data_IF_348357481777
#
_entry.id   IF_348357481777
#
_cell.length_a   1.000
_cell.length_b   1.000
_cell.length_c   1.000
_cell.angle_alpha   90.00
_cell.angle_beta   90.00
_cell.angle_gamma   90.00
#
_symmetry.space_group_name_H-M   'P 1'
#
loop_
_entity.id
_entity.type
_entity.pdbx_description
1 polymer ?
#
# COMPACT_ATOMS: atom_id res chain seq x y z
N UNK A 1 28.42 -2.97 16.76
CA UNK A 1 28.49 -1.88 17.56
C UNK A 1 29.57 -0.65 16.98
N UNK A 2 30.66 -1.34 16.73
CA UNK A 2 31.79 -0.66 16.08
C UNK A 2 31.48 0.21 14.65
N UNK A 3 31.06 -0.66 13.70
CA UNK A 3 30.12 -0.47 13.04
C UNK A 3 28.88 0.53 13.01
N UNK A 4 27.85 0.57 14.06
CA UNK A 4 27.07 1.50 14.38
C UNK A 4 27.57 3.01 15.17
N UNK A 5 28.74 2.87 16.03
CA UNK A 5 29.17 4.42 16.59
C UNK A 5 30.21 4.80 15.52
N UNK A 6 30.61 4.47 14.10
CA UNK A 6 31.35 5.08 13.24
C UNK A 6 30.24 5.31 12.00
N UNK A 7 29.12 5.02 11.67
CA UNK A 7 28.10 5.15 10.69
C UNK A 7 26.72 5.12 11.29
N UNK A 8 26.07 5.70 11.95
CA UNK A 8 24.59 5.23 12.46
C UNK A 8 23.91 5.61 11.36
N UNK A 9 24.15 6.58 10.68
CA UNK A 9 23.38 6.40 8.89
C UNK A 9 23.52 5.04 8.52
N UNK A 10 23.93 4.16 8.93
CA UNK A 10 24.41 3.08 7.63
C UNK A 10 23.40 2.02 7.97
N UNK A 11 22.90 1.97 9.56
CA UNK A 11 21.29 0.96 9.72
C UNK A 11 20.47 2.09 9.73
N UNK A 12 19.78 1.75 9.00
CA UNK A 12 18.63 2.37 8.64
C UNK A 12 17.55 2.20 9.98
N UNK A 13 17.41 3.13 11.01
CA UNK A 13 16.34 3.09 12.03
C UNK A 13 14.84 2.62 10.80
N UNK A 14 14.48 1.84 11.41
CA UNK A 14 13.48 1.41 10.59
C UNK A 14 12.19 2.54 10.73
N UNK A 15 11.88 3.28 9.72
CA UNK A 15 10.95 4.34 9.94
C UNK A 15 9.76 4.20 10.81
N UNK A 16 10.15 4.80 11.70
CA UNK A 16 8.69 4.95 12.61
C UNK A 16 7.42 4.07 12.03
N UNK A 17 7.28 3.25 12.74
CA UNK A 17 5.83 2.53 11.95
C UNK A 17 5.00 3.51 12.15
N UNK A 18 4.13 3.95 11.01
CA UNK A 18 3.36 5.42 11.37
C UNK A 18 2.40 4.56 11.33
N UNK A 19 2.14 3.91 12.89
CA UNK A 19 1.02 3.16 13.61
C UNK A 19 -0.47 4.13 13.36
N UNK A 20 -1.50 3.54 12.44
CA UNK A 20 -2.79 5.07 12.63
C UNK A 20 -3.36 4.50 13.75
N UNK A 21 -3.63 5.78 14.31
CA UNK A 21 -4.40 5.59 15.93
C UNK A 21 -5.11 4.32 16.02
N UNK A 22 -5.77 3.65 15.27
CA UNK A 22 -6.59 2.81 15.64
C UNK A 22 -5.17 1.82 15.70
N UNK A 23 -3.88 1.81 15.66
CA UNK A 23 -3.50 0.46 15.48
C UNK A 23 -3.25 -0.68 16.87
N UNK A 24 -3.17 -1.57 16.57
CA UNK A 24 -3.12 -2.41 18.15
C UNK A 24 -2.61 -2.11 19.50
N UNK A 25 -2.85 -1.80 20.62
CA UNK A 25 -1.80 -1.57 21.21
C UNK A 25 -0.51 -2.44 21.67
N UNK A 26 -0.42 -3.45 21.49
CA UNK A 26 0.98 -4.76 21.48
C UNK A 26 1.55 -4.08 20.18
N UNK A 27 1.09 -3.43 19.39
CA UNK A 27 2.59 -2.87 18.43
C UNK A 27 2.65 -1.65 18.72
N UNK A 28 1.82 -0.88 19.66
CA UNK A 28 2.29 0.83 20.37
C UNK A 28 3.16 0.42 20.81
N UNK A 29 3.73 -0.82 21.88
CA UNK A 29 4.39 -1.02 22.93
C UNK A 29 5.77 -1.64 22.02
N UNK A 30 5.66 -2.45 21.11
CA UNK A 30 6.90 -2.47 20.27
C UNK A 30 7.22 -1.45 19.60
N UNK A 31 6.86 -0.20 19.32
CA UNK A 31 7.36 0.79 18.33
C UNK A 31 7.76 1.51 19.94
N UNK A 32 7.14 1.88 20.87
CA UNK A 32 7.54 2.75 21.99
C UNK A 32 8.71 2.00 22.80
N UNK A 33 8.78 0.64 22.52
CA UNK A 33 10.27 0.16 23.13
C UNK A 33 11.61 0.14 22.42
N UNK A 34 11.29 0.43 20.69
CA UNK A 34 11.95 0.70 19.89
C UNK A 34 12.56 2.11 19.89
N UNK A 35 11.53 3.72 19.70
CA UNK A 35 11.63 4.76 20.42
C UNK A 35 12.62 5.01 21.61
N UNK A 36 12.13 4.18 22.66
CA UNK A 36 13.25 4.12 23.88
C UNK A 36 14.61 3.69 23.85
N UNK A 37 14.59 2.51 22.60
CA UNK A 37 16.53 1.81 22.73
C UNK A 37 17.16 2.54 21.41
N UNK A 38 16.76 3.11 20.78
CA UNK A 38 17.46 4.11 19.80
C UNK A 38 18.40 5.09 20.57
N UNK A 39 17.79 6.03 21.04
CA UNK A 39 18.85 7.35 21.85
C UNK A 39 19.55 6.53 22.72
N UNK A 40 19.33 5.58 23.50
CA UNK A 40 19.99 5.00 25.07
C UNK A 40 21.52 4.17 23.99
N UNK A 41 21.12 3.66 22.76
CA UNK A 41 22.36 2.98 21.87
C UNK A 41 23.20 4.06 21.57
N UNK A 42 22.54 5.47 20.66
CA UNK A 42 23.27 6.54 20.51
C UNK A 42 24.27 7.04 21.49
N UNK A 43 23.23 7.20 22.49
CA UNK A 43 24.32 7.38 23.58
C UNK A 43 25.27 6.69 23.81
N UNK A 44 25.51 5.00 23.73
CA UNK A 44 26.34 4.32 24.25
C UNK A 44 27.75 4.56 23.53
N UNK A 45 27.31 5.09 22.40
CA UNK A 45 28.82 5.24 21.04
C UNK A 45 29.72 6.64 21.82
N UNK A 46 29.46 7.32 23.21
CA UNK A 46 30.07 8.43 23.65
C UNK A 46 30.86 7.99 24.77
N UNK A 47 30.84 6.49 25.07
CA UNK A 47 31.67 5.82 26.13
C UNK A 47 33.02 4.92 25.95
N UNK A 48 33.64 4.69 26.29
CA UNK A 48 35.31 3.92 26.61
C UNK A 48 35.18 2.51 25.65
N UNK A 49 33.91 1.89 26.44
CA UNK A 49 33.24 0.53 25.91
C UNK A 49 31.75 0.80 25.37
N UNK A 50 31.23 0.85 24.35
CA UNK A 50 30.19 0.90 23.90
C UNK A 50 29.18 -0.34 24.19
N UNK A 51 29.80 -1.47 24.20
CA UNK A 51 29.28 -2.17 23.74
C UNK A 51 28.59 -3.50 25.21
N UNK A 52 29.08 -3.30 26.62
CA UNK A 52 28.40 -3.39 27.54
C UNK A 52 27.22 -2.24 28.13
N UNK A 53 27.64 -1.19 27.15
CA UNK A 53 26.56 -0.06 27.53
C UNK A 53 25.45 -0.80 26.43
N UNK A 54 25.76 -0.59 25.47
CA UNK A 54 24.07 -1.03 24.28
C UNK A 54 23.77 -2.41 25.00
N UNK A 55 24.39 -3.92 25.71
CA UNK A 55 23.63 -4.95 26.03
C UNK A 55 23.01 -4.34 27.49
N UNK A 56 23.22 -3.44 27.95
CA UNK A 56 22.50 -3.07 29.10
C UNK A 56 21.20 -2.41 28.93
N UNK A 57 21.27 -1.32 28.25
CA UNK A 57 20.22 -0.98 27.54
C UNK A 57 18.84 -1.53 26.49
N UNK A 58 19.65 -2.50 26.15
CA UNK A 58 19.08 -3.30 25.55
C UNK A 58 17.83 -4.60 26.55
N UNK A 59 18.61 -4.62 27.71
CA UNK A 59 18.12 -5.64 28.59
C UNK A 59 17.12 -4.24 29.13
N UNK A 60 17.73 -3.47 29.53
CA UNK A 60 16.52 -2.41 30.43
C UNK A 60 15.36 -2.00 29.32
N UNK A 61 15.41 -1.95 28.24
CA UNK A 61 14.29 -2.11 27.04
C UNK A 61 13.35 -2.97 26.90
N UNK A 62 13.67 -4.39 27.24
CA UNK A 62 13.17 -5.45 27.26
C UNK A 62 12.38 -5.22 28.89
N UNK A 63 12.95 -5.43 29.78
CA UNK A 63 12.34 -5.38 30.94
C UNK A 63 10.98 -4.52 31.11
N UNK A 64 11.37 -3.47 30.71
CA UNK A 64 10.27 -2.15 30.44
C UNK A 64 9.35 -2.76 29.41
N UNK A 65 9.55 -3.30 28.23
CA UNK A 65 8.66 -3.83 27.65
C UNK A 65 7.38 -4.78 27.80
N UNK A 66 8.32 -5.53 28.95
CA UNK A 66 7.99 -6.91 29.74
C UNK A 66 7.09 -6.37 31.03
N UNK A 67 7.16 -5.40 31.51
CA UNK A 67 6.41 -4.52 32.46
C UNK A 67 5.46 -4.29 31.93
N UNK A 68 5.16 -3.77 30.85
CA UNK A 68 4.00 -2.52 29.89
C UNK A 68 3.29 -3.86 29.27
N UNK A 69 3.69 -5.18 29.09
CA UNK A 69 2.88 -6.04 28.92
C UNK A 69 1.51 -6.72 29.58
N UNK A 70 2.75 -7.07 30.87
CA UNK A 70 2.05 -6.89 32.61
C UNK A 70 0.75 -5.83 33.13
N UNK A 71 0.99 -5.15 32.55
CA UNK A 71 0.26 -3.89 32.99
C UNK A 71 -0.91 -3.97 32.43
N UNK A 72 -0.98 -4.86 31.07
CA UNK A 72 -2.29 -4.46 30.18
C UNK A 72 -2.83 -5.79 30.43
N UNK A 73 -4.32 -6.28 30.13
CA UNK A 73 -5.28 -7.27 30.22
C UNK A 73 -5.26 -7.86 29.31
N UNK A 74 -3.99 -8.13 28.25
CA UNK A 74 -3.92 -8.73 26.86
C UNK A 74 -2.75 -9.77 27.21
N UNK A 75 -3.16 -11.13 26.23
CA UNK A 75 -2.25 -11.97 25.84
C UNK A 75 -0.62 -11.57 26.16
N UNK A 76 0.13 -11.61 26.96
CA UNK A 76 1.42 -10.84 27.09
C UNK A 76 2.51 -11.83 25.63
N UNK A 77 3.34 -11.22 25.29
CA UNK A 77 4.31 -11.69 24.67
C UNK A 77 5.29 -13.05 24.86
N UNK A 78 5.02 -13.74 24.79
CA UNK A 78 5.39 -15.50 25.34
C UNK A 78 7.21 -15.25 26.04
N UNK A 79 7.85 -15.04 25.80
CA UNK A 79 9.13 -14.53 26.09
C UNK A 79 9.43 -13.62 27.33
N UNK A 80 8.16 -12.45 27.76
CA UNK A 80 7.61 -12.16 28.98
C UNK A 80 7.63 -12.77 30.05
N UNK A 81 7.18 -13.79 29.91
CA UNK A 81 7.06 -14.86 30.82
C UNK A 81 8.51 -15.73 31.63
N UNK A 82 9.37 -15.56 31.09
CA UNK A 82 10.77 -16.12 31.08
C UNK A 82 11.68 -14.61 32.29
N UNK A 83 12.43 -14.85 32.40
CA UNK A 83 13.58 -14.04 33.55
C UNK A 83 15.01 -14.18 33.03
N UNK A 84 15.42 -13.07 33.33
CA UNK A 84 17.01 -12.48 32.94
C UNK A 84 17.63 -13.15 32.02
N UNK A 85 18.42 -14.39 31.79
CA UNK A 85 19.40 -14.68 30.74
C UNK A 85 18.13 -15.56 29.76
N UNK A 86 17.64 -15.92 30.54
CA UNK A 86 16.33 -17.25 30.11
C UNK A 86 15.48 -16.40 29.01
N UNK A 87 14.66 -14.76 29.34
CA UNK A 87 13.84 -14.12 28.97
C UNK A 87 14.87 -13.76 27.26
N UNK A 88 15.88 -13.28 27.36
CA UNK A 88 16.82 -12.29 26.62
C UNK A 88 17.44 -14.07 25.80
N UNK A 89 17.27 -14.98 26.00
CA UNK A 89 17.69 -15.87 24.68
C UNK A 89 16.34 -16.52 24.27
N UNK A 90 14.95 -16.52 24.55
CA UNK A 90 13.95 -16.11 24.02
C UNK A 90 13.54 -15.35 22.95
N UNK A 91 13.97 -14.04 22.70
CA UNK A 91 13.91 -12.59 22.63
C UNK A 91 14.81 -12.68 21.07
N UNK A 92 16.38 -13.44 21.26
CA UNK A 92 16.58 -13.78 20.31
C UNK A 92 16.39 -15.20 19.27
N UNK A 93 16.36 -15.75 19.42
CA UNK A 93 15.61 -16.97 18.63
C UNK A 93 14.23 -17.08 18.18
N UNK A 94 13.49 -16.09 18.97
CA UNK A 94 12.10 -15.74 18.53
C UNK A 94 12.54 -14.82 17.35
N UNK A 95 14.00 -14.12 17.24
CA UNK A 95 14.02 -13.20 16.05
C UNK A 95 14.77 -13.86 15.19
N UNK A 96 15.70 -15.28 15.48
CA UNK A 96 16.46 -15.97 14.48
C UNK A 96 15.43 -16.34 13.92
N UNK A 97 14.03 -17.11 14.38
CA UNK A 97 13.38 -17.94 13.98
C UNK A 97 12.03 -17.13 12.70
N UNK A 98 12.00 -15.86 13.26
CA UNK A 98 11.34 -14.79 12.03
C UNK A 98 12.40 -14.58 11.01
N UNK A 99 13.67 -14.24 11.00
CA UNK A 99 15.02 -14.21 10.20
C UNK A 99 15.24 -15.98 9.09
N UNK A 100 14.67 -16.78 10.10
CA UNK A 100 14.84 -18.63 8.93
C UNK A 100 13.49 -18.26 8.32
N UNK A 101 12.24 -17.64 8.69
CA UNK A 101 11.47 -18.15 7.88
C UNK A 101 11.09 -17.17 6.84
N UNK A 102 11.90 -15.66 6.87
CA UNK A 102 11.93 -14.84 5.94
C UNK A 102 13.21 -15.39 5.21
N UNK A 103 13.40 -15.35 3.80
CA UNK A 103 15.10 -15.85 3.14
C UNK A 103 15.28 -14.35 2.69
N UNK A 104 16.30 -13.62 3.82
CA UNK A 104 16.11 -12.28 3.99
C UNK A 104 17.83 -12.94 4.17
N UNK A 105 18.45 -13.02 2.74
CA UNK A 105 19.87 -12.65 2.95
C UNK A 105 20.54 -11.68 2.42
N UNK A 106 20.45 -10.88 3.07
CA UNK A 106 20.88 -9.37 3.03
C UNK A 106 20.11 -8.48 3.10
N UNK A 107 20.14 -7.18 4.07
CA UNK A 107 19.47 -5.82 4.36
C UNK A 107 19.91 -5.34 3.15
N UNK A 108 19.49 -5.60 2.11
CA UNK A 108 19.21 -4.42 1.03
C UNK A 108 17.62 -4.42 0.85
N UNK A 109 17.22 -3.45 0.71
CA UNK A 109 15.80 -2.68 1.10
C UNK A 109 15.18 -3.43 2.71
N UNK A 110 14.81 -3.11 3.29
CA UNK A 110 13.97 -3.23 4.05
C UNK A 110 12.90 -2.35 3.15
N UNK A 111 12.26 -3.04 2.74
CA UNK A 111 10.39 -2.85 2.10
C UNK A 111 9.90 -2.20 3.40
N UNK A 112 10.21 -1.16 3.62
CA UNK A 112 8.64 -0.31 4.53
C UNK A 112 7.51 -1.43 4.27
N UNK A 113 6.85 -1.48 4.56
CA UNK A 113 5.42 -1.86 4.61
C UNK A 113 4.87 -0.66 4.10
N UNK A 114 4.48 -1.52 2.70
CA UNK A 114 4.20 -0.27 1.50
C UNK A 114 2.66 0.15 2.12
N UNK A 115 2.93 1.25 2.61
CA UNK A 115 2.09 2.25 3.31
C UNK A 115 0.94 2.70 2.23
N UNK A 116 0.95 2.23 0.67
CA UNK A 116 0.08 2.08 -0.11
C UNK A 116 -1.17 1.26 0.02
N UNK A 117 -1.10 0.28 0.74
CA UNK A 117 -2.27 -0.63 0.51
C UNK A 117 -3.34 -0.94 1.62
N UNK A 118 -3.69 -0.01 2.95
CA UNK A 118 -4.68 -0.09 3.33
C UNK A 118 -5.58 1.03 2.57
N UNK A 119 -7.48 0.16 2.82
CA UNK A 119 -8.35 0.81 2.23
C UNK A 119 -8.75 1.88 3.01
N UNK A 120 -9.01 3.48 1.92
CA UNK A 120 -9.25 4.84 2.44
C UNK A 120 -10.32 4.75 3.55
N UNK A 121 -10.43 4.82 4.67
CA UNK A 121 -11.60 4.60 5.28
C UNK A 121 -12.27 6.17 6.15
N UNK A 122 -13.14 6.79 6.43
CA UNK A 122 -14.36 5.68 5.88
C UNK A 122 -14.43 5.59 4.28
N UNK A 123 -15.43 4.51 3.49
CA UNK A 123 -15.62 4.57 2.28
C UNK A 123 -16.71 5.82 1.98
N UNK A 124 -16.34 6.37 0.54
CA UNK A 124 -17.75 7.50 0.62
C UNK A 124 -18.90 6.83 0.46
N UNK A 125 -20.00 7.55 0.38
CA UNK A 125 -21.51 7.38 0.22
C UNK A 125 -22.04 7.16 -1.49
N UNK A 126 -22.36 5.94 -1.64
CA UNK A 126 -22.97 5.66 -3.16
C UNK A 126 -23.57 6.43 -3.26
N UNK A 127 -22.96 7.47 -4.46
CA UNK A 127 -24.06 8.43 -5.57
C UNK A 127 -24.22 8.61 -6.94
N UNK A 128 -25.08 8.89 -7.40
CA UNK A 128 -24.86 8.49 -8.80
C UNK A 128 -23.38 8.84 -9.58
N UNK A 129 -22.73 10.12 -9.01
CA UNK A 129 -21.70 10.76 -9.98
C UNK A 129 -20.36 9.50 -9.33
N UNK A 130 -20.45 8.89 -8.27
CA UNK A 130 -19.33 7.42 -7.94
C UNK A 130 -19.56 6.18 -8.17
N UNK A 131 -21.16 6.04 -9.03
CA UNK A 131 -21.23 4.26 -8.67
C UNK A 131 -20.38 3.95 -10.24
N UNK A 132 -20.21 4.37 -10.45
CA UNK A 132 -19.52 3.56 -12.14
C UNK A 132 -17.61 3.56 -11.64
N UNK A 133 -17.04 4.22 -10.82
CA UNK A 133 -15.85 3.93 -10.29
C UNK A 133 -16.02 2.61 -9.04
N UNK A 134 -17.20 2.50 -8.49
CA UNK A 134 -17.52 1.83 -7.12
C UNK A 134 -17.88 0.47 -8.79
N UNK A 135 -17.85 0.05 -9.24
CA UNK A 135 -18.24 -0.98 -10.38
C UNK A 135 -16.99 -1.13 -10.85
N UNK A 136 -16.67 -0.11 -11.90
CA UNK A 136 -15.24 -0.07 -12.80
C UNK A 136 -13.86 -0.23 -12.45
N UNK A 137 -14.24 0.01 -10.62
CA UNK A 137 -12.61 -0.11 -10.06
C UNK A 137 -12.57 -1.51 -9.17
N UNK A 138 -13.50 -1.99 -9.14
CA UNK A 138 -13.61 -2.97 -7.98
C UNK A 138 -12.44 -3.91 -8.48
N UNK A 139 -11.81 -4.71 -7.86
CA UNK A 139 -10.69 -5.47 -7.60
C UNK A 139 -9.66 -4.98 -8.02
N UNK A 140 -9.22 -3.60 -7.94
CA UNK A 140 -8.50 -2.40 -8.07
C UNK A 140 -7.99 -2.13 -7.05
N UNK A 141 -9.08 -1.71 -6.22
CA UNK A 141 -9.38 -1.34 -4.42
C UNK A 141 -8.44 -1.96 -3.33
N UNK A 142 -7.81 -1.01 -2.59
CA UNK A 142 -6.70 -2.03 -1.70
C UNK A 142 -7.66 -2.88 -0.90
N UNK A 143 -6.54 -4.28 -0.80
CA UNK A 143 -7.66 -5.73 0.13
C UNK A 143 -7.87 -5.07 1.67
N UNK A 144 -8.77 -5.79 2.08
CA UNK A 144 -8.74 -5.83 3.59
C UNK A 144 -7.86 -6.51 4.68
N UNK A 145 -6.44 -6.54 4.03
CA UNK A 145 -5.15 -7.17 4.24
C UNK A 145 -4.48 -6.45 5.39
N UNK A 146 -3.79 -6.47 6.43
CA UNK A 146 -3.58 -5.40 7.33
C UNK A 146 -4.12 -5.15 8.56
N UNK A 147 -5.91 -4.92 7.84
CA UNK A 147 -6.85 -4.16 9.03
C UNK A 147 -6.98 -4.71 10.19
N UNK A 148 -7.43 -3.96 11.23
CA UNK A 148 -8.11 -4.76 12.42
C UNK A 148 -9.58 -5.21 11.65
N UNK A 149 -9.78 -6.14 13.20
CA UNK A 149 -10.36 -7.40 12.72
C UNK A 149 -11.86 -6.51 12.31
N UNK A 150 -12.75 -5.70 12.82
CA UNK A 150 -14.26 -5.18 12.36
C UNK A 150 -13.95 -4.08 11.13
N UNK A 151 -12.86 -3.55 11.05
CA UNK A 151 -12.51 -2.60 9.58
C UNK A 151 -12.41 -3.89 8.33
N UNK A 152 -11.63 -5.22 8.70
CA UNK A 152 -11.36 -5.53 7.72
C UNK A 152 -12.53 -6.39 7.51
N UNK A 153 -13.28 -6.89 8.47
CA UNK A 153 -14.76 -7.34 7.64
C UNK A 153 -15.75 -6.71 6.72
N UNK A 154 -15.85 -5.56 7.43
CA UNK A 154 -16.19 -4.57 6.52
C UNK A 154 -16.27 -4.11 5.54
N UNK A 155 -14.72 -4.32 4.74
CA UNK A 155 -14.65 -4.05 3.96
C UNK A 155 -14.47 -5.22 2.99
N UNK A 156 -14.21 -6.65 3.68
CA UNK A 156 -15.11 -7.71 3.07
C UNK A 156 -16.43 -7.97 2.61
N UNK A 157 -17.08 -7.61 3.32
CA UNK A 157 -18.49 -7.46 2.84
C UNK A 157 -18.92 -6.45 2.77
N UNK A 158 -18.18 -5.11 2.24
CA UNK A 158 -18.63 -4.51 1.44
C UNK A 158 -18.34 -4.33 -0.20
N UNK A 159 -17.04 -4.75 -0.46
CA UNK A 159 -16.77 -4.51 -1.83
C UNK A 159 -17.38 -6.18 -2.13
N UNK A 160 -18.02 -7.16 -1.43
CA UNK A 160 -19.25 -8.57 -2.16
C UNK A 160 -20.03 -8.10 -2.18
N UNK A 161 -21.27 -7.12 -1.52
CA UNK A 161 -21.99 -6.56 -1.61
C UNK A 161 -21.79 -5.88 -2.63
N UNK A 162 -21.35 -4.56 -2.54
CA UNK A 162 -21.20 -3.81 -3.82
C UNK A 162 -20.56 -4.73 -5.98
N UNK A 163 -20.18 -5.85 -5.17
CA UNK A 163 -20.19 -6.87 -6.13
C UNK A 163 -21.13 -6.98 -6.86
N UNK A 164 -22.32 -7.62 -6.14
CA UNK A 164 -23.82 -8.07 -6.28
C UNK A 164 -24.49 -7.12 -6.79
N UNK A 165 -24.25 -6.03 -6.04
CA UNK A 165 -25.51 -4.79 -6.74
C UNK A 165 -25.07 -4.22 -7.74
N UNK A 166 -23.49 -4.39 -8.60
CA UNK A 166 -23.34 -3.67 -9.59
C UNK A 166 -24.01 -5.04 -11.23
N UNK A 167 -23.69 -6.19 -10.34
CA UNK A 167 -23.61 -7.25 -11.25
C UNK A 167 -25.20 -7.76 -11.55
N UNK A 168 -26.15 -7.19 -10.76
CA UNK A 168 -28.07 -7.53 -10.52
C UNK A 168 -28.23 -6.01 -11.60
N UNK A 169 -27.89 -4.78 -11.88
CA UNK A 169 -28.51 -3.83 -12.35
C UNK A 169 -29.22 -2.70 -11.37
N UNK A 170 -29.37 -3.35 -10.21
CA UNK A 170 -29.95 -2.54 -8.80
C UNK A 170 -29.15 -1.27 -8.57
N UNK A 171 -27.61 -1.66 -9.00
CA UNK A 171 -26.37 -0.31 -8.84
C UNK A 171 -27.03 0.34 -7.77
N UNK A 172 -27.42 2.01 -7.65
CA UNK A 172 -27.28 3.09 -6.86
C UNK A 172 -28.09 2.44 -5.44
N UNK A 173 -29.25 1.69 -5.47
CA UNK A 173 -29.94 1.96 -3.80
C UNK A 173 -30.06 1.03 -3.63
N UNK A 174 -29.00 -0.35 -3.90
CA UNK A 174 -28.88 -1.65 -3.70
C UNK A 174 -27.30 -1.28 -2.94
N UNK A 175 -26.38 -0.65 -3.28
CA UNK A 175 -24.99 -0.33 -3.20
C UNK A 175 -25.44 1.16 -1.70
N UNK A 176 -26.12 1.50 -2.61
CA UNK A 176 -26.37 2.86 -0.28
C UNK A 176 -26.80 2.03 0.67
N UNK A 177 -27.82 1.11 0.27
CA UNK A 177 -28.38 0.80 1.49
C UNK A 177 -27.19 -0.36 2.10
N UNK A 178 -26.28 -1.52 1.07
CA UNK A 178 -24.93 -2.16 1.68
C UNK A 178 -23.88 -1.20 2.44
N UNK A 179 -23.85 -0.05 2.04
CA UNK A 179 -22.92 0.74 2.91
C UNK A 179 -23.82 1.21 3.56
N UNK A 180 -25.05 1.64 3.83
CA UNK A 180 -25.58 2.22 5.28
C UNK A 180 -25.74 0.81 6.33
N UNK A 181 -26.16 -0.64 5.93
CA UNK A 181 -26.03 -1.88 6.88
C UNK A 181 -24.74 -2.40 7.17
N UNK A 182 -23.65 -2.03 6.07
CA UNK A 182 -22.32 -2.31 6.70
C UNK A 182 -22.47 -1.46 8.09
N UNK A 183 -21.99 -0.12 8.16
CA UNK A 183 -21.90 1.09 8.63
C UNK A 183 -22.15 0.72 9.85
N UNK A 184 -23.62 0.72 10.30
CA UNK A 184 -24.41 -0.28 11.22
C UNK A 184 -23.87 -1.36 12.08
N UNK A 185 -23.07 -2.45 10.89
CA UNK A 185 -22.31 -3.57 11.68
C UNK A 185 -21.50 -3.35 12.18
N UNK A 186 -20.63 -2.54 11.33
CA UNK A 186 -19.34 -2.18 11.83
C UNK A 186 -19.11 -2.00 13.01
N UNK A 187 -20.12 -0.23 13.65
CA UNK A 187 -20.27 0.47 14.60
C UNK A 187 -20.61 -0.98 15.71
N UNK A 188 -21.22 -1.48 15.37
CA UNK A 188 -21.62 -2.31 16.85
C UNK A 188 -20.58 -3.80 16.86
N UNK A 189 -20.07 -3.98 15.79
CA UNK A 189 -18.68 -4.77 16.30
C UNK A 189 -17.75 -3.94 16.72
N UNK A 190 -17.27 -2.86 15.94
CA UNK A 190 -16.44 -1.72 17.17
C UNK A 190 -16.74 -1.76 18.61
N UNK A 191 -17.85 -1.35 19.16
CA UNK A 191 -18.58 -0.92 20.08
C UNK A 191 -18.18 -2.04 20.87
N UNK A 192 -17.92 -3.61 20.17
CA UNK A 192 -18.47 -4.57 21.07
C UNK A 192 -16.91 -4.91 21.66
N UNK A 193 -15.80 -4.09 20.91
CA UNK A 193 -14.33 -4.45 21.22
C UNK A 193 -14.48 -3.52 22.37
N UNK A 194 -13.54 -3.73 23.47
CA UNK A 194 -12.82 -2.37 24.30
C UNK A 194 -11.88 -1.67 23.61
N UNK A 195 -11.80 -1.50 22.22
CA UNK A 195 -10.85 -0.36 21.75
C UNK A 195 -11.90 0.76 21.21
N UNK A 196 -11.24 1.90 21.15
CA UNK A 196 -12.50 3.20 21.37
C UNK A 196 -12.98 3.42 19.90
N UNK A 197 -14.37 3.26 19.66
CA UNK A 197 -15.53 3.67 18.42
C UNK A 197 -14.89 4.46 17.93
N UNK A 198 -14.72 4.30 16.31
CA UNK A 198 -15.02 5.65 15.04
C UNK A 198 -15.98 6.90 15.79
N UNK A 199 -15.30 8.06 15.96
CA UNK A 199 -16.23 9.37 16.22
C UNK A 199 -17.92 8.95 15.30
N UNK A 200 -17.98 8.75 14.10
CA UNK A 200 -19.49 8.50 13.48
C UNK A 200 -20.19 7.70 14.09
N UNK A 201 -19.79 6.73 15.13
CA UNK A 201 -20.45 5.27 15.94
C UNK A 201 -21.49 6.14 16.62
N UNK A 202 -20.35 7.03 17.33
CA UNK A 202 -21.03 8.25 18.36
C UNK A 202 -22.37 9.22 18.10
N UNK A 203 -22.35 8.94 16.84
CA UNK A 203 -23.48 9.99 16.14
C UNK A 203 -24.51 9.48 15.85
N UNK A 204 -25.42 8.77 17.26
CA UNK A 204 -26.92 8.22 17.32
C UNK A 204 -27.03 7.27 15.85
N UNK A 205 -28.17 6.68 15.71
CA UNK A 205 -28.55 5.86 14.67
C UNK A 205 -28.66 6.39 13.25
N UNK A 206 -28.84 5.83 12.23
CA UNK A 206 -29.70 6.05 10.77
C UNK A 206 -28.62 7.11 10.49
N UNK A 207 -29.48 8.25 9.84
CA UNK A 207 -29.41 9.07 8.73
C UNK A 207 -27.82 10.10 9.28
N UNK A 208 -27.79 10.43 10.47
CA UNK A 208 -26.74 11.30 11.11
C UNK A 208 -25.63 10.61 10.84
N UNK A 209 -25.69 9.07 11.96
CA UNK A 209 -24.29 8.34 11.42
C UNK A 209 -23.73 8.38 9.72
N UNK A 210 -24.16 7.95 9.16
CA UNK A 210 -24.06 7.84 7.88
C UNK A 210 -23.82 8.96 6.87
N UNK A 211 -24.26 10.15 7.52
CA UNK A 211 -23.51 11.95 6.95
C UNK A 211 -22.07 11.68 7.69
N UNK A 212 -21.98 11.77 9.43
CA UNK A 212 -20.69 11.81 9.40
C UNK A 212 -19.45 10.93 8.89
N UNK A 213 -19.84 10.22 7.99
CA UNK A 213 -18.76 9.31 7.91
C UNK A 213 -18.68 9.07 6.03
N UNK A 214 -20.17 10.00 5.39
CA UNK A 214 -19.91 10.19 3.89
C UNK A 214 -19.17 11.81 4.27
N UNK A 215 -19.07 12.34 4.82
CA UNK A 215 -18.54 13.58 4.98
C UNK A 215 -16.96 13.56 5.71
N UNK A 216 -16.22 12.13 6.23
CA UNK A 216 -15.20 12.12 6.86
C UNK A 216 -14.68 11.38 6.09
N UNK A 217 -15.41 10.92 4.86
CA UNK A 217 -14.81 10.26 2.95
C UNK A 217 -13.68 10.86 3.09
N UNK A 218 -11.82 10.50 2.89
CA UNK A 218 -11.30 11.03 2.43
C UNK A 218 -11.21 11.06 0.26
N UNK A 219 -11.76 9.71 0.07
CA UNK A 219 -11.98 10.05 -1.35
C UNK A 219 -13.26 9.12 -1.77
N UNK A 220 -14.17 10.04 -1.36
CA UNK A 220 -15.96 9.73 -1.63
C UNK A 220 -16.04 9.59 -3.21
N UNK A 221 -15.60 10.15 -4.10
CA UNK A 221 -15.55 9.77 -5.11
C UNK A 221 -15.07 7.84 -5.71
N UNK A 222 -14.21 7.29 -4.74
CA UNK A 222 -13.94 6.23 -5.45
C UNK A 222 -12.74 6.46 -6.57
N UNK A 223 -11.96 7.13 -6.64
CA UNK A 223 -11.10 7.85 -8.29
C UNK A 223 -9.80 7.44 -7.71
N UNK A 224 -8.80 6.94 -6.10
CA UNK A 224 -8.00 6.90 -5.80
C UNK A 224 -7.00 5.99 -6.63
N UNK A 225 -7.79 5.00 -7.29
CA UNK A 225 -6.82 4.25 -8.13
C UNK A 225 -6.82 4.98 -9.69
N UNK A 226 -7.56 5.76 -9.99
CA UNK A 226 -7.57 6.70 -11.44
C UNK A 226 -6.48 7.60 -11.47
N UNK A 227 -5.64 7.66 -12.35
CA UNK A 227 -4.48 7.73 -12.58
C UNK A 227 -4.43 8.62 -14.34
N UNK A 228 -3.64 9.53 -14.88
CA UNK A 228 -3.43 9.58 -16.09
C UNK A 228 -1.65 9.61 -16.17
N UNK A 229 -1.54 9.02 -16.88
CA UNK A 229 0.04 8.05 -16.84
C UNK A 229 0.56 8.85 -18.76
N UNK A 230 2.02 9.05 -18.58
CA UNK A 230 2.61 8.86 -19.56
C UNK A 230 2.99 7.67 -19.97
N UNK A 231 3.10 6.93 -20.60
CA UNK A 231 3.18 5.79 -21.60
C UNK A 231 4.27 5.66 -22.75
N UNK A 232 5.05 6.88 -22.61
CA UNK A 232 6.21 7.48 -23.66
C UNK A 232 7.47 6.55 -23.33
N UNK A 233 7.65 6.72 -22.14
CA UNK A 233 8.70 5.90 -21.37
C UNK A 233 8.73 4.86 -19.90
N UNK A 234 8.87 3.25 -20.52
CA UNK A 234 8.59 2.91 -19.89
C UNK A 234 9.38 2.05 -18.80
N UNK A 235 10.14 2.84 -18.42
CA UNK A 235 11.07 2.77 -16.83
C UNK A 235 11.12 1.39 -16.05
N UNK A 236 11.63 0.98 -15.10
CA UNK A 236 11.20 -0.42 -14.10
C UNK A 236 10.27 0.56 -12.92
N UNK A 237 9.70 1.70 -12.73
CA UNK A 237 8.51 2.25 -11.94
C UNK A 237 7.38 2.08 -12.66
N UNK A 238 7.36 2.44 -13.72
CA UNK A 238 6.28 2.17 -14.57
C UNK A 238 5.62 0.73 -14.62
N UNK A 239 6.82 -0.28 -15.04
CA UNK A 239 6.51 -1.40 -15.40
C UNK A 239 6.08 -2.47 -14.25
N UNK A 240 6.41 -1.55 -12.86
CA UNK A 240 6.00 -2.82 -11.52
C UNK A 240 4.56 -2.01 -11.77
N UNK A 241 3.38 -0.92 -12.08
CA UNK A 241 1.91 -0.67 -11.91
C UNK A 241 1.49 -1.58 -13.15
N UNK A 242 2.41 -1.45 -14.52
CA UNK A 242 1.84 -1.67 -15.87
C UNK A 242 1.56 -3.39 -15.99
N UNK A 243 2.13 -4.03 -14.94
CA UNK A 243 2.82 -5.52 -15.10
C UNK A 243 1.59 -6.45 -13.62
N UNK A 244 0.98 -4.86 -13.35
CA UNK A 244 0.03 -5.43 -12.04
C UNK A 244 -1.37 -5.75 -12.45
N UNK A 245 -2.09 -5.10 -11.24
CA UNK A 245 -3.69 -5.40 -12.24
C UNK A 245 -3.81 -4.16 -12.43
N UNK A 246 -4.45 -3.90 -13.66
CA UNK A 246 -4.58 -2.36 -14.11
C UNK A 246 -5.75 -2.78 -14.63
N UNK A 247 -6.60 -1.68 -15.13
CA UNK A 247 -7.23 -1.38 -16.67
C UNK A 247 -7.49 -0.20 -17.23
N UNK A 248 -7.10 -0.49 -18.26
CA UNK A 248 -6.88 1.02 -19.09
C UNK A 248 -8.44 1.45 -19.25
N UNK A 249 -8.44 2.64 -18.88
CA UNK A 249 -9.89 3.25 -19.58
C UNK A 249 -9.78 4.14 -20.71
N UNK A 250 -8.86 4.18 -21.44
CA UNK A 250 -8.24 4.43 -23.16
C UNK A 250 -9.00 3.63 -24.12
N UNK A 251 -10.01 4.08 -24.72
CA UNK A 251 -10.24 3.62 -26.06
C UNK A 251 -9.32 4.12 -27.43
N UNK A 252 -8.97 5.10 -27.26
CA UNK A 252 -8.02 5.59 -28.14
C UNK A 252 -6.89 4.81 -28.55
N UNK A 253 -7.10 4.27 -30.33
CA UNK A 253 -5.98 4.09 -30.95
C UNK A 253 -5.40 4.73 -30.72
N UNK A 254 -3.62 3.94 -31.00
CA UNK A 254 -2.78 2.81 -30.60
C UNK A 254 -2.77 2.42 -29.04
N UNK A 255 -3.88 3.08 -28.35
CA UNK A 255 -3.17 2.78 -26.99
C UNK A 255 -3.23 1.77 -26.11
N UNK A 256 -4.69 0.76 -26.40
CA UNK A 256 -4.46 -0.55 -26.43
C UNK A 256 -3.63 -1.77 -26.80
N UNK A 257 -3.35 -1.53 -28.15
CA UNK A 257 -2.73 -2.40 -28.62
C UNK A 257 -1.03 -2.08 -28.79
N UNK A 258 -0.40 -1.42 -28.16
CA UNK A 258 0.60 -0.94 -27.67
C UNK A 258 0.77 -1.55 -26.55
N UNK A 259 0.04 -1.06 -25.60
CA UNK A 259 -0.17 -1.29 -24.13
C UNK A 259 0.19 -2.84 -24.15
N UNK A 260 -0.88 -3.89 -24.86
CA UNK A 260 -0.89 -5.14 -25.20
C UNK A 260 0.11 -5.72 -25.40
N UNK A 261 0.63 -5.48 -26.22
CA UNK A 261 1.99 -5.97 -26.72
C UNK A 261 3.34 -6.04 -25.87
N UNK A 262 3.29 -4.70 -25.57
CA UNK A 262 4.43 -4.77 -24.33
C UNK A 262 3.88 -5.77 -22.90
N UNK A 263 2.85 -5.29 -22.92
CA UNK A 263 2.26 -6.30 -21.39
C UNK A 263 2.60 -7.98 -21.42
N UNK A 264 1.79 -8.23 -22.25
CA UNK A 264 2.06 -9.41 -22.94
C UNK A 264 3.65 -9.98 -22.56
N UNK A 265 3.99 -9.46 -23.97
CA UNK A 265 5.63 -10.18 -24.37
C UNK A 265 6.72 -9.68 -23.08
N UNK A 266 6.68 -8.70 -22.33
CA UNK A 266 7.42 -8.09 -21.15
C UNK A 266 7.51 -8.31 -19.60
N UNK A 267 6.07 -8.54 -19.20
CA UNK A 267 6.15 -8.41 -18.28
C UNK A 267 5.94 -10.18 -16.80
N UNK A 268 6.00 -10.95 -18.10
CA UNK A 268 6.39 -12.70 -17.65
C UNK A 268 8.50 -12.40 -17.27
N UNK A 269 8.94 -11.57 -17.88
CA UNK A 269 10.78 -11.48 -17.33
C UNK A 269 10.36 -11.24 -16.26
N UNK A 270 12.25 -11.57 -15.93
CA UNK A 270 12.84 -10.41 -14.22
C UNK A 270 12.36 -8.89 -14.60
N UNK A 271 12.55 -8.56 -13.38
CA UNK A 271 11.99 -6.96 -13.56
C UNK A 271 13.86 -6.32 -13.86
N UNK A 272 15.21 -7.00 -14.07
CA UNK A 272 16.30 -6.28 -14.95
C UNK A 272 15.74 -6.33 -16.01
N UNK A 273 15.34 -7.30 -16.62
CA UNK A 273 15.15 -7.29 -18.32
C UNK A 273 13.83 -6.42 -18.65
N UNK A 274 12.78 -6.36 -17.63
CA UNK A 274 11.73 -5.80 -18.27
C UNK A 274 11.40 -4.40 -18.72
N UNK A 275 12.64 -3.29 -18.67
CA UNK A 275 12.62 -2.06 -19.21
C UNK A 275 13.10 -1.77 -20.60
N UNK A 276 14.75 -2.97 -21.05
CA UNK A 276 14.53 -2.72 -22.44
C UNK A 276 13.97 -3.87 -22.87
N UNK A 277 13.08 -4.28 -22.48
CA UNK A 277 12.02 -5.43 -23.46
C UNK A 277 11.04 -3.78 -23.90
N UNK A 278 10.45 -3.59 -21.95
CA UNK A 278 9.36 -2.92 -23.21
C UNK A 278 9.74 -1.51 -23.90
N UNK A 279 10.78 -1.05 -24.09
CA UNK A 279 11.32 0.00 -24.96
C UNK A 279 11.68 -0.68 -26.34
N UNK A 280 11.97 -1.67 -26.76
CA UNK A 280 12.10 -2.37 -28.09
C UNK A 280 10.95 -2.81 -28.25
N UNK A 281 9.79 -3.45 -27.88
CA UNK A 281 8.71 -3.87 -27.60
C UNK A 281 7.94 -2.94 -28.39
N UNK A 282 8.06 -1.63 -27.60
CA UNK A 282 7.41 -0.63 -27.90
C UNK A 282 7.26 0.43 -29.23
N UNK A 283 8.74 0.17 -29.77
CA UNK A 283 9.57 0.70 -30.60
C UNK A 283 8.95 -0.26 -31.78
N UNK A 284 9.17 -1.34 -31.76
CA UNK A 284 8.68 -2.47 -32.84
C UNK A 284 6.84 -2.27 -33.12
N UNK A 285 6.31 -2.23 -31.97
CA UNK A 285 5.01 -1.98 -32.28
C UNK A 285 4.53 -1.21 -33.24
N UNK A 286 5.15 0.31 -32.73
CA UNK A 286 5.12 0.98 -33.59
C UNK A 286 5.32 1.30 -34.82
N UNK A 287 6.09 0.44 -34.97
CA UNK A 287 6.73 0.45 -36.43
C UNK A 287 5.96 -0.65 -37.36
N UNK A 288 5.32 -1.51 -36.75
CA UNK A 288 4.47 -2.86 -37.19
C UNK A 288 2.70 -1.74 -37.53
N UNK A 289 2.81 -1.00 -36.49
CA UNK A 289 1.40 0.00 -36.70
C UNK A 289 1.10 0.66 -37.62
N UNK A 290 2.01 1.96 -38.26
CA UNK A 290 2.31 2.31 -39.19
C UNK A 290 2.24 1.59 -40.58
N UNK A 291 2.40 0.14 -40.44
CA UNK A 291 2.42 -0.42 -41.68
C UNK A 291 1.11 -0.46 -42.37
N UNK A 292 -0.07 -0.88 -41.11
CA UNK A 292 -1.23 -1.40 -41.30
C UNK A 292 -2.38 -0.26 -40.80
N UNK A 293 -2.09 1.06 -40.24
CA UNK A 293 -2.60 2.25 -39.72
C UNK A 293 -2.65 2.99 -40.30
N UNK A 294 -3.69 3.87 -40.68
CA UNK A 294 -4.08 4.88 -41.11
C UNK A 294 -3.57 5.92 -40.40
N UNK A 295 -2.59 6.52 -39.58
CA UNK A 295 -2.19 7.34 -38.48
C UNK A 295 -3.06 8.60 -39.04
N UNK A 296 -3.74 9.47 -37.97
CA UNK A 296 -4.79 10.68 -37.87
C UNK A 296 -3.73 12.13 -37.71
N UNK A 297 -2.32 11.88 -37.22
CA UNK A 297 -2.02 12.36 -36.92
C UNK A 297 -0.15 12.91 -37.22
N UNK A 298 -0.23 11.95 -38.23
CA UNK A 298 0.80 11.95 -39.28
C UNK A 298 2.25 11.62 -38.38
N UNK A 299 2.10 11.10 -37.60
CA UNK A 299 3.62 10.57 -36.78
C UNK A 299 4.38 9.45 -37.96
N UNK A 300 3.26 8.71 -38.40
CA UNK A 300 4.13 7.52 -39.44
C UNK A 300 4.46 7.89 -40.29
N UNK A 301 4.54 9.49 -40.64
CA UNK A 301 5.48 10.22 -42.43
C UNK A 301 6.67 10.38 -41.57
N UNK A 302 7.40 10.08 -40.03
CA UNK A 302 8.23 10.22 -39.68
C UNK A 302 9.02 9.09 -39.85
N UNK A 303 10.45 9.44 -39.45
CA UNK A 303 11.48 8.15 -39.61
C UNK A 303 12.33 8.01 -38.36
N UNK A 304 12.34 6.80 -37.90
CA UNK A 304 13.18 6.65 -36.40
C UNK A 304 12.87 7.41 -35.38
N UNK A 305 13.70 7.90 -34.73
CA UNK A 305 13.41 8.27 -33.24
C UNK A 305 12.35 9.56 -33.55
N UNK A 306 12.04 9.97 -34.54
CA UNK A 306 11.53 11.32 -34.62
C UNK A 306 9.49 10.69 -34.69
N UNK A 307 9.49 10.06 -35.24
CA UNK A 307 8.22 8.66 -34.85
C UNK A 307 7.97 8.57 -33.68
N UNK A 308 8.91 7.67 -32.67
CA UNK A 308 8.74 7.82 -31.63
C UNK A 308 7.97 8.91 -30.86
N UNK A 309 9.31 9.81 -30.93
CA UNK A 309 9.40 11.35 -30.58
C UNK A 309 7.76 11.95 -30.57
N UNK A 310 6.90 11.19 -31.65
CA UNK A 310 5.55 12.20 -32.18
C UNK A 310 4.36 11.56 -31.22
N UNK A 311 5.18 9.93 -31.08
CA UNK A 311 3.76 9.16 -31.04
C UNK A 311 3.55 9.21 -29.12
N UNK A 312 4.88 9.50 -28.73
CA UNK A 312 4.84 10.19 -26.89
C UNK A 312 3.95 11.36 -26.99
N UNK A 313 4.27 11.84 -27.82
CA UNK A 313 3.56 13.24 -27.28
C UNK A 313 1.86 13.35 -28.00
N UNK A 314 1.60 12.37 -29.04
CA UNK A 314 0.59 12.82 -29.55
C UNK A 314 -0.38 11.70 -29.10
N UNK A 315 -0.09 10.25 -28.76
CA UNK A 315 -1.32 9.19 -28.69
C UNK A 315 -0.64 8.77 -26.84
N UNK A 316 0.66 8.85 -26.15
CA UNK A 316 0.84 8.04 -25.28
C UNK A 316 1.09 8.57 -24.10
N UNK A 317 0.68 10.22 -23.80
CA UNK A 317 0.94 11.26 -23.00
C UNK A 317 -0.74 10.97 -22.39
N UNK A 318 -1.19 11.56 -21.28
CA UNK A 318 -2.01 11.57 -20.42
C UNK A 318 -3.22 10.58 -20.73
N UNK A 319 -2.79 9.65 -20.30
CA UNK A 319 -3.81 8.29 -20.75
C UNK A 319 -4.25 7.88 -19.83
N UNK A 320 -5.62 7.80 -19.64
CA UNK A 320 -5.90 7.55 -18.38
C UNK A 320 -6.05 5.73 -17.85
N UNK A 321 -5.63 5.77 -16.81
CA UNK A 321 -5.03 3.98 -16.59
C UNK A 321 -5.95 4.03 -15.03
N UNK A 322 -6.58 3.00 -14.77
CA UNK A 322 -6.86 2.69 -13.58
C UNK A 322 -5.51 1.58 -12.90
N UNK A 323 -4.98 1.22 -12.20
CA UNK A 323 -4.15 0.49 -11.38
C UNK A 323 -4.28 -0.05 -9.83
N UNK A 324 -3.80 -0.96 -9.36
CA UNK A 324 -3.89 -1.28 -7.73
C UNK A 324 -2.56 -0.37 -7.63
N UNK A 325 -1.75 -0.23 -8.02
CA UNK A 325 -0.10 -0.48 -7.64
C UNK A 325 -0.52 1.45 -8.22
N UNK A 326 0.05 2.36 -7.44
CA UNK A 326 -0.05 3.90 -8.05
C UNK A 326 1.51 4.06 -9.03
N UNK A 327 1.49 4.79 -10.42
CA UNK A 327 1.91 4.92 -11.26
C UNK A 327 3.05 5.80 -10.46
N UNK A 328 4.50 5.91 -10.94
CA UNK A 328 5.40 6.74 -10.73
C UNK A 328 4.76 8.33 -10.56
N UNK A 329 5.06 9.21 -9.68
CA UNK A 329 4.48 10.66 -10.14
C UNK A 329 5.29 10.80 -10.84
N UNK A 330 4.43 12.56 -11.88
CA UNK A 330 4.82 13.01 -13.10
C UNK A 330 6.17 13.60 -12.48
N UNK A 331 7.44 13.36 -13.54
CA UNK A 331 8.76 13.80 -13.03
C UNK A 331 8.08 15.42 -13.42
N UNK A 332 8.21 16.26 -12.12
CA UNK A 332 8.32 17.53 -12.10
C UNK A 332 9.66 17.80 -12.41
N UNK A 333 9.60 18.23 -14.14
CA UNK A 333 10.48 19.61 -14.70
C UNK A 333 11.38 20.31 -13.57
N UNK A 334 12.32 20.01 -13.18
CA UNK A 334 12.91 20.86 -12.73
C UNK A 334 13.80 21.22 -14.08
#
# INVERSE_FOLDING_TARGET
MAQHCRAPALFPRAPRPSLPPAAFAHLRRQVDALDAFWPRLDGCCRRPAPLPCARRAWTDVLNSFCDDEFGVKTRQFHCCRRHGAARRRCFTDATAAATAATHVTQVTEVTVWDVAHEPSFPPGEPTAANMDNICRLRGLRPGPRGLPGPRARFYTRLERDFGRCCDNGTGLACARAAWQKGLDRYCREEGAVKTGQHRCCQRGGGRARSRCFAAAAPHPAYDRELHNVSLARLGPAMLRTLCGPIRLLSKRRPVPELLEAVTSSCCALPPEEQSPCAEEQLSQSIDELCGSWRDPRGCCSRGGPERHRCFAERYLGGVPLAAAVPPPAPDHLQ
#
